data_IF_367831536324
#
_entry.id   IF_367831536324
#
_cell.length_a   1.000
_cell.length_b   1.000
_cell.length_c   1.000
_cell.angle_alpha   90.00
_cell.angle_beta   90.00
_cell.angle_gamma   90.00
#
_symmetry.space_group_name_H-M   'P 1'
#
loop_
_entity.id
_entity.type
_entity.pdbx_description
1 polymer ?
#
# COMPACT_ATOMS: atom_id res chain seq x y z
N UNK A 1 -88.16 53.37 10.38
CA UNK A 1 -87.57 54.09 10.71
C UNK A 1 -88.09 54.57 12.03
N UNK A 2 -87.51 54.65 13.48
CA UNK A 2 -87.95 55.09 14.36
C UNK A 2 -88.22 53.65 15.28
N UNK A 3 -88.29 53.47 16.90
CA UNK A 3 -86.99 53.13 17.41
C UNK A 3 -87.53 52.09 18.56
N UNK A 4 -86.42 51.50 19.25
CA UNK A 4 -86.61 50.57 20.23
C UNK A 4 -85.82 51.35 21.41
N UNK A 5 -86.02 51.74 22.67
CA UNK A 5 -85.45 51.82 23.23
C UNK A 5 -86.13 51.00 24.81
N UNK A 6 -84.73 51.23 26.04
CA UNK A 6 -84.87 50.56 27.03
C UNK A 6 -84.24 49.19 27.64
N UNK A 7 -83.97 48.69 28.77
CA UNK A 7 -83.17 49.91 29.51
C UNK A 7 -81.67 49.41 29.71
N UNK A 8 -80.86 50.07 30.47
CA UNK A 8 -79.79 50.28 31.43
C UNK A 8 -80.13 50.19 33.24
N UNK A 9 -78.85 49.55 33.51
CA UNK A 9 -78.77 50.24 34.97
C UNK A 9 -79.47 49.02 35.89
N UNK A 10 -78.42 47.93 36.43
CA UNK A 10 -77.85 47.51 37.52
C UNK A 10 -76.50 47.81 37.54
N UNK A 11 -75.56 48.02 38.69
CA UNK A 11 -75.88 48.04 39.86
C UNK A 11 -74.55 47.36 40.20
N UNK A 12 -73.69 48.50 40.88
CA UNK A 12 -72.07 48.12 41.60
C UNK A 12 -72.33 47.63 42.23
N UNK A 13 -71.66 46.30 42.88
CA UNK A 13 -70.91 46.58 44.00
C UNK A 13 -70.46 44.97 44.87
N UNK A 14 -69.18 45.06 44.73
CA UNK A 14 -67.94 44.48 45.69
C UNK A 14 -67.70 42.90 45.66
N UNK A 15 -67.02 42.58 44.90
CA UNK A 15 -65.54 41.56 45.90
C UNK A 15 -65.79 40.20 46.39
N UNK A 16 -65.48 39.16 45.22
CA UNK A 16 -64.62 38.35 46.04
C UNK A 16 -64.02 37.59 44.59
N UNK A 17 -62.22 37.90 45.71
CA UNK A 17 -61.09 36.53 44.75
C UNK A 17 -61.57 35.33 44.22
N UNK A 18 -61.55 35.17 42.86
CA UNK A 18 -60.78 34.36 42.47
C UNK A 18 -60.11 34.12 40.52
N UNK A 19 -59.19 34.65 41.02
CA UNK A 19 -58.27 34.45 39.11
C UNK A 19 -57.65 33.18 39.57
N UNK A 20 -58.51 32.16 38.58
CA UNK A 20 -57.42 30.60 38.23
C UNK A 20 -57.08 31.06 37.31
N UNK A 21 -55.94 31.71 37.25
CA UNK A 21 -54.62 32.35 35.65
C UNK A 21 -54.48 30.35 35.45
N UNK A 22 -54.30 30.17 34.07
CA UNK A 22 -54.38 28.90 32.94
C UNK A 22 -52.57 28.71 33.23
N UNK A 23 -52.00 27.35 33.43
CA UNK A 23 -51.08 27.07 33.19
C UNK A 23 -50.36 27.19 32.47
N UNK A 24 -49.48 28.67 32.59
CA UNK A 24 -48.34 28.38 31.34
C UNK A 24 -47.16 27.62 31.83
N UNK A 25 -47.06 26.33 30.92
CA UNK A 25 -45.98 25.69 30.36
C UNK A 25 -44.62 26.70 30.61
N UNK A 26 -44.13 27.14 31.20
CA UNK A 26 -42.83 27.40 31.73
C UNK A 26 -41.75 26.21 31.21
N UNK A 27 -41.28 26.05 29.90
CA UNK A 27 -40.27 25.57 29.33
C UNK A 27 -39.35 25.78 30.33
N UNK A 28 -38.58 25.42 31.38
CA UNK A 28 -37.55 25.62 32.27
C UNK A 28 -36.68 24.62 31.91
N UNK A 29 -35.41 25.32 30.99
CA UNK A 29 -34.23 24.66 30.64
C UNK A 29 -33.46 24.67 32.20
N UNK A 30 -33.52 23.62 32.86
CA UNK A 30 -32.68 23.88 34.00
C UNK A 30 -31.36 23.77 33.87
N UNK A 31 -30.64 24.68 33.88
CA UNK A 31 -29.30 25.21 33.81
C UNK A 31 -28.71 24.15 35.12
N UNK A 32 -28.31 23.51 35.24
CA UNK A 32 -27.41 22.73 36.25
C UNK A 32 -26.31 23.20 36.28
N UNK A 33 -25.93 24.00 37.27
CA UNK A 33 -24.78 25.09 37.67
C UNK A 33 -23.88 23.87 38.26
N UNK A 34 -23.02 22.71 38.29
CA UNK A 34 -22.16 22.17 38.93
C UNK A 34 -21.12 21.95 38.06
N UNK A 35 -19.99 22.72 38.33
CA UNK A 35 -18.75 22.53 37.08
C UNK A 35 -18.09 21.46 37.57
N UNK A 36 -18.06 20.28 36.80
CA UNK A 36 -17.48 19.21 37.24
C UNK A 36 -17.49 18.40 35.49
N UNK A 37 -17.27 18.98 34.80
CA UNK A 37 -16.90 18.66 33.25
C UNK A 37 -16.69 17.04 33.33
N UNK A 38 -17.79 15.82 33.54
CA UNK A 38 -17.60 14.35 33.59
C UNK A 38 -16.98 14.41 32.40
N UNK A 39 -15.98 14.26 31.82
CA UNK A 39 -15.55 13.29 30.82
C UNK A 39 -15.84 11.74 30.30
N UNK A 40 -17.19 12.02 29.64
CA UNK A 40 -17.36 11.18 29.30
C UNK A 40 -16.96 10.40 27.96
N UNK A 41 -17.16 9.01 27.86
CA UNK A 41 -16.84 7.62 26.35
C UNK A 41 -17.03 8.80 25.57
N UNK A 42 -17.64 9.89 25.11
CA UNK A 42 -17.84 10.51 23.78
C UNK A 42 -16.48 11.28 23.60
N UNK A 43 -15.52 11.56 24.61
CA UNK A 43 -14.12 12.08 24.68
C UNK A 43 -13.29 11.46 24.36
N UNK A 44 -13.08 10.28 24.89
CA UNK A 44 -11.68 9.60 24.35
C UNK A 44 -12.39 8.96 22.91
N UNK A 45 -13.51 8.87 22.17
CA UNK A 45 -13.97 8.14 21.21
C UNK A 45 -13.07 9.36 20.15
N UNK A 46 -13.54 11.10 20.51
CA UNK A 46 -12.72 11.53 20.03
C UNK A 46 -11.24 11.57 19.45
N UNK A 47 -10.70 11.44 20.98
CA UNK A 47 -9.29 11.55 20.94
C UNK A 47 -8.59 10.19 20.30
N UNK A 48 -9.27 9.62 20.43
CA UNK A 48 -9.10 7.60 19.24
C UNK A 48 -8.20 7.84 18.02
N UNK A 49 -9.64 8.78 17.44
CA UNK A 49 -9.20 8.90 15.97
C UNK A 49 -8.03 9.89 15.72
N UNK A 50 -7.38 10.49 16.02
CA UNK A 50 -6.55 11.61 15.64
C UNK A 50 -5.35 10.92 16.16
N UNK A 51 -5.12 10.01 17.57
CA UNK A 51 -4.13 9.26 17.62
C UNK A 51 -3.91 8.01 16.84
N UNK A 52 -4.50 7.47 16.80
CA UNK A 52 -4.82 5.98 15.56
C UNK A 52 -4.51 6.42 13.81
N UNK A 53 -4.87 7.47 13.61
CA UNK A 53 -4.46 8.41 12.42
C UNK A 53 -3.11 8.91 12.33
N UNK A 54 -2.46 9.55 13.33
CA UNK A 54 -0.94 9.53 13.31
C UNK A 54 -0.23 8.55 13.89
N UNK A 55 -0.73 7.29 14.10
CA UNK A 55 -0.01 6.45 14.28
C UNK A 55 0.42 5.71 12.89
N UNK A 56 -0.66 5.47 12.27
CA UNK A 56 -0.83 4.98 10.79
C UNK A 56 0.19 5.93 9.96
N UNK A 57 -0.06 7.25 9.78
CA UNK A 57 0.60 8.32 9.33
C UNK A 57 2.45 7.86 9.55
N UNK A 58 2.27 7.97 10.89
CA UNK A 58 3.77 7.69 11.30
C UNK A 58 4.75 6.43 10.37
N UNK A 59 3.72 5.39 10.64
CA UNK A 59 3.86 4.05 9.70
C UNK A 59 4.26 4.35 8.42
N UNK A 60 3.16 5.59 7.51
CA UNK A 60 3.25 5.48 6.34
C UNK A 60 4.70 6.40 5.78
N UNK A 61 4.68 7.01 6.15
CA UNK A 61 6.35 7.74 6.26
C UNK A 61 7.50 6.57 6.51
N UNK A 62 7.58 6.12 7.61
CA UNK A 62 8.39 5.38 7.57
C UNK A 62 8.45 3.83 6.77
N UNK A 63 7.15 3.25 6.18
CA UNK A 63 7.06 2.70 5.25
C UNK A 63 7.72 3.43 3.91
N UNK A 64 7.65 4.39 3.55
CA UNK A 64 7.65 4.90 2.29
C UNK A 64 9.20 5.48 2.37
N UNK A 65 9.94 5.92 3.44
CA UNK A 65 11.51 6.23 3.99
C UNK A 65 12.09 5.00 3.41
N UNK A 66 12.11 3.96 3.63
CA UNK A 66 12.78 2.44 3.45
C UNK A 66 12.52 2.34 1.80
N UNK A 67 11.94 2.65 1.45
CA UNK A 67 11.42 2.39 0.06
C UNK A 67 12.31 3.20 -0.67
N UNK A 68 12.13 4.41 -0.46
CA UNK A 68 13.43 5.72 -1.31
C UNK A 68 14.74 5.34 -1.24
N UNK A 69 14.89 5.12 0.11
CA UNK A 69 16.57 4.25 0.38
C UNK A 69 16.88 3.29 -0.23
N UNK A 70 15.65 2.46 -0.84
CA UNK A 70 16.42 1.29 -1.42
C UNK A 70 16.59 1.95 -2.77
N UNK A 71 15.52 2.47 -3.38
CA UNK A 71 15.38 2.94 -4.75
C UNK A 71 16.88 4.41 -4.93
N UNK A 72 17.20 4.87 -3.95
CA UNK A 72 18.54 5.76 -3.94
C UNK A 72 19.89 4.82 -3.94
N UNK A 73 19.53 3.70 -3.27
CA UNK A 73 20.80 2.79 -3.47
C UNK A 73 21.09 1.87 -4.73
N UNK A 74 19.94 1.60 -5.57
CA UNK A 74 19.91 0.86 -6.33
C UNK A 74 20.29 1.91 -7.56
N UNK A 75 20.18 3.03 -7.22
CA UNK A 75 20.46 4.39 -8.40
C UNK A 75 21.46 4.45 -8.36
N UNK A 76 21.95 4.51 -7.53
CA UNK A 76 23.63 4.94 -7.14
C UNK A 76 24.49 3.75 -7.44
N UNK A 77 24.22 2.65 -7.44
CA UNK A 77 24.96 1.25 -7.97
C UNK A 77 24.35 0.88 -9.53
N UNK A 78 23.91 0.54 -9.80
CA UNK A 78 23.42 0.33 -11.25
C UNK A 78 24.65 1.18 -12.22
N UNK A 79 24.39 2.48 -12.31
CA UNK A 79 25.62 2.98 -13.68
C UNK A 79 27.28 3.04 -13.03
N UNK A 80 27.67 2.26 -11.64
CA UNK A 80 28.75 1.79 -11.50
C UNK A 80 29.69 0.78 -12.53
N UNK A 81 30.72 1.36 -12.72
CA UNK A 81 31.74 0.64 -13.68
C UNK A 81 31.41 -0.80 -13.62
N UNK A 82 31.65 -2.04 -14.52
CA UNK A 82 31.39 -3.24 -14.03
C UNK A 82 32.43 -4.07 -13.45
N UNK A 83 32.77 -4.74 -12.26
CA UNK A 83 33.72 -5.44 -11.91
C UNK A 83 33.63 -6.71 -12.72
N UNK A 84 35.05 -7.77 -12.64
CA UNK A 84 35.07 -8.82 -12.56
C UNK A 84 34.45 -9.48 -11.27
N UNK A 85 33.70 -10.68 -11.80
CA UNK A 85 33.16 -11.46 -10.58
C UNK A 85 34.40 -12.25 -10.09
N UNK A 86 34.86 -12.21 -8.38
CA UNK A 86 35.46 -12.54 -8.03
C UNK A 86 35.38 -14.11 -7.81
N UNK A 87 36.76 -14.60 -7.53
CA UNK A 87 36.92 -15.84 -7.69
C UNK A 87 36.10 -16.73 -6.61
N UNK A 88 36.31 -16.09 -5.42
CA UNK A 88 35.61 -16.57 -4.11
C UNK A 88 34.07 -16.88 -3.87
N UNK A 89 33.41 -17.88 -3.32
CA UNK A 89 32.36 -17.50 -3.02
C UNK A 89 31.84 -16.74 -1.83
N UNK A 90 32.82 -16.42 -0.87
CA UNK A 90 32.69 -15.67 -0.05
C UNK A 90 32.81 -14.18 -0.16
N UNK A 91 33.72 -13.96 -0.61
CA UNK A 91 34.18 -12.28 -1.29
C UNK A 91 33.19 -11.97 -2.54
N UNK A 92 32.62 -12.60 -3.09
CA UNK A 92 31.28 -12.70 -4.32
C UNK A 92 30.01 -12.49 -3.09
N UNK A 93 29.74 -12.49 -1.62
CA UNK A 93 28.82 -12.01 -0.86
C UNK A 93 29.28 -10.45 -0.50
N UNK A 94 30.58 -9.66 -0.41
CA UNK A 94 30.88 -8.99 0.16
C UNK A 94 30.48 -7.64 -1.02
N UNK A 95 30.12 -8.07 -2.05
CA UNK A 95 29.53 -7.11 -3.07
C UNK A 95 28.67 -6.58 -2.79
N UNK A 96 28.08 -5.37 -2.82
CA UNK A 96 27.01 -5.00 -3.29
C UNK A 96 25.81 -5.28 -3.96
N UNK A 97 24.78 -5.28 -3.12
CA UNK A 97 24.07 -5.64 -4.07
C UNK A 97 22.84 -4.88 -5.29
N UNK A 98 23.22 -5.21 -5.82
CA UNK A 98 23.15 -4.28 -7.41
C UNK A 98 24.34 -3.71 -8.24
N UNK A 99 25.28 -4.06 -7.34
CA UNK A 99 26.47 -4.09 -8.41
C UNK A 99 26.65 -4.88 -10.00
N UNK A 100 26.80 -4.21 -10.79
CA UNK A 100 27.20 -4.52 -11.96
C UNK A 100 28.39 -5.72 -12.03
N UNK A 101 28.49 -6.66 -12.72
CA UNK A 101 29.48 -8.43 -12.69
C UNK A 101 29.68 -8.21 -14.31
N UNK A 102 30.52 -8.51 -14.82
CA UNK A 102 31.45 -9.46 -15.55
C UNK A 102 31.51 -10.34 -15.32
N UNK A 103 30.38 -11.48 -16.61
CA UNK A 103 31.61 -12.99 -16.55
C UNK A 103 31.43 -13.36 -17.60
N UNK A 104 32.58 -14.44 -17.91
CA UNK A 104 32.84 -14.85 -19.08
C UNK A 104 32.64 -16.37 -19.00
N UNK A 105 31.56 -17.25 -19.93
CA UNK A 105 31.36 -18.55 -19.67
C UNK A 105 30.16 -19.01 -20.40
N UNK A 106 29.68 -20.45 -20.58
CA UNK A 106 28.56 -20.79 -21.42
C UNK A 106 26.99 -21.48 -20.65
N UNK A 107 26.13 -21.08 -21.43
CA UNK A 107 25.04 -21.58 -21.08
C UNK A 107 24.56 -23.17 -20.83
N UNK A 108 24.17 -23.25 -20.12
CA UNK A 108 23.72 -24.82 -20.06
C UNK A 108 22.30 -24.53 -20.15
N UNK A 109 21.41 -25.32 -21.53
CA UNK A 109 20.45 -25.07 -22.08
C UNK A 109 19.34 -26.08 -21.57
N UNK A 110 20.21 -27.36 -21.13
CA UNK A 110 19.43 -28.67 -21.29
C UNK A 110 19.23 -28.22 -19.79
N UNK A 111 20.19 -27.71 -19.04
CA UNK A 111 19.07 -27.28 -17.60
C UNK A 111 18.45 -26.12 -17.08
N UNK A 112 17.77 -25.48 -18.26
CA UNK A 112 16.59 -24.29 -17.93
C UNK A 112 15.81 -24.41 -16.85
N UNK A 113 15.32 -23.43 -16.21
CA UNK A 113 14.26 -23.49 -15.32
C UNK A 113 12.92 -22.24 -15.54
N UNK A 114 12.19 -22.50 -15.76
CA UNK A 114 11.25 -21.59 -15.82
C UNK A 114 10.42 -20.96 -14.57
N UNK A 115 10.58 -19.88 -13.97
CA UNK A 115 9.93 -19.35 -12.74
C UNK A 115 8.66 -19.00 -12.76
N UNK A 116 7.72 -19.17 -12.58
CA UNK A 116 6.23 -19.16 -12.51
C UNK A 116 5.54 -18.28 -13.40
N UNK A 117 4.07 -18.29 -13.43
CA UNK A 117 3.55 -17.20 -14.22
C UNK A 117 3.63 -15.90 -13.23
N UNK A 118 4.22 -14.81 -13.88
CA UNK A 118 4.89 -13.18 -13.69
C UNK A 118 4.05 -12.21 -14.47
N UNK A 119 3.52 -11.43 -14.07
CA UNK A 119 3.26 -10.59 -14.87
C UNK A 119 4.88 -9.58 -15.39
N UNK A 120 4.49 -9.20 -17.00
CA UNK A 120 5.76 -8.61 -17.43
C UNK A 120 5.79 -6.75 -16.91
N UNK A 121 6.89 -6.69 -16.23
CA UNK A 121 6.73 -4.89 -15.73
C UNK A 121 7.24 -4.13 -16.68
N UNK A 122 6.49 -3.57 -17.40
CA UNK A 122 6.92 -2.36 -18.41
C UNK A 122 6.80 -1.61 -17.45
N UNK A 123 8.05 -0.05 -18.07
CA UNK A 123 7.86 1.13 -17.84
C UNK A 123 6.26 2.24 -18.36
N UNK A 124 6.07 1.63 -19.29
CA UNK A 124 4.47 1.68 -19.50
C UNK A 124 3.71 1.10 -19.21
N UNK A 125 2.75 1.88 -18.23
CA UNK A 125 1.34 1.30 -17.32
C UNK A 125 0.19 1.16 -18.63
N UNK A 126 -0.10 0.20 -19.36
CA UNK A 126 -1.17 0.64 -20.26
C UNK A 126 -3.02 0.77 -19.57
N UNK A 127 -3.15 1.98 -19.99
CA UNK A 127 -4.75 2.16 -19.78
C UNK A 127 -5.68 1.08 -19.65
N UNK A 128 -5.73 0.99 -18.40
CA UNK A 128 -6.72 -0.71 -17.86
C UNK A 128 -6.07 -1.32 -17.59
N UNK A 129 -4.25 -1.49 -17.24
CA UNK A 129 -3.56 -2.39 -16.68
C UNK A 129 -3.25 -2.49 -15.05
N UNK A 130 -3.08 -3.59 -13.86
CA UNK A 130 -2.39 -3.41 -13.09
C UNK A 130 -2.24 -2.24 -12.59
N UNK A 131 -2.66 -1.43 -11.59
CA UNK A 131 -2.15 -0.07 -10.97
C UNK A 131 -2.41 1.06 -11.91
N UNK A 132 -3.07 0.74 -13.17
CA UNK A 132 -3.77 1.71 -13.78
C UNK A 132 -4.79 2.77 -13.40
N UNK A 133 -5.68 2.15 -11.82
CA UNK A 133 -6.21 3.19 -11.78
C UNK A 133 -6.11 4.94 -11.32
N UNK A 134 -4.70 5.22 -11.29
CA UNK A 134 -4.54 6.23 -10.56
C UNK A 134 -3.16 6.82 -11.36
N UNK A 135 -3.38 6.88 -12.90
CA UNK A 135 -2.17 7.81 -13.37
C UNK A 135 -2.04 7.17 -15.02
N UNK A 136 -2.95 6.41 -15.29
CA UNK A 136 -2.06 6.30 -17.01
C UNK A 136 -2.82 7.74 -18.17
N UNK A 137 -1.50 7.93 -18.36
CA UNK A 137 -1.47 9.09 -19.63
C UNK A 137 -2.77 8.01 -20.74
N UNK A 138 -3.81 9.14 -20.84
CA UNK A 138 -4.70 8.17 -21.98
C UNK A 138 -3.67 8.22 -23.52
N UNK A 139 -4.06 7.34 -24.35
CA UNK A 139 -3.38 6.81 -25.33
C UNK A 139 -3.68 8.22 -26.16
N UNK A 140 -2.63 8.98 -26.81
CA UNK A 140 -2.64 9.71 -28.17
C UNK A 140 -3.61 8.36 -29.06
N UNK A 141 -5.06 9.12 -28.93
CA UNK A 141 -5.79 9.36 -29.93
C UNK A 141 -6.17 7.81 -30.85
N UNK A 142 -8.02 7.17 -30.01
CA UNK A 142 -8.64 6.72 -31.26
C UNK A 142 -8.90 5.33 -30.30
N UNK A 143 -9.13 4.98 -29.26
CA UNK A 143 -10.01 2.94 -28.80
C UNK A 143 -10.13 3.36 -27.37
N UNK A 144 -11.31 3.87 -27.81
CA UNK A 144 -12.40 4.09 -26.10
C UNK A 144 -12.58 1.91 -26.08
N UNK A 145 -11.94 1.50 -25.16
CA UNK A 145 -12.74 -0.23 -24.68
C UNK A 145 -12.91 0.19 -23.22
N UNK A 146 -14.22 1.30 -23.34
CA UNK A 146 -14.65 0.68 -22.32
C UNK A 146 -15.82 -0.08 -22.13
N UNK A 147 -14.72 -1.26 -21.31
CA UNK A 147 -15.93 -2.56 -20.82
C UNK A 147 -15.65 -2.29 -19.11
N UNK A 148 -16.66 -2.39 -18.66
CA UNK A 148 -17.50 -2.72 -17.61
C UNK A 148 -16.41 -3.46 -16.27
N UNK A 149 -16.04 -4.49 -17.38
CA UNK A 149 -15.69 -6.00 -16.39
C UNK A 149 -13.95 -6.31 -16.29
N UNK A 150 -13.47 -4.76 -17.15
CA UNK A 150 -12.13 -5.23 -16.41
C UNK A 150 -11.36 -4.50 -15.18
N UNK A 151 -11.99 -5.04 -14.39
CA UNK A 151 -11.68 -5.47 -12.61
C UNK A 151 -10.04 -6.26 -13.16
N UNK A 152 -9.83 -6.55 -13.98
CA UNK A 152 -9.21 -7.67 -13.98
C UNK A 152 -7.95 -7.80 -15.59
N UNK A 153 -7.24 -6.70 -16.00
CA UNK A 153 -6.68 -5.85 -17.31
C UNK A 153 -6.16 -7.86 -17.41
N UNK A 154 -5.71 -8.14 -18.85
CA UNK A 154 -4.80 -9.23 -19.05
C UNK A 154 -3.60 -8.47 -18.85
N UNK A 155 -2.77 -8.87 -17.93
CA UNK A 155 -1.10 -8.44 -17.40
C UNK A 155 -1.24 -10.06 -18.41
N UNK A 156 -0.01 -9.47 -19.81
CA UNK A 156 0.36 -10.69 -20.07
C UNK A 156 1.54 -11.54 -18.86
N UNK A 157 0.84 -12.84 -18.86
CA UNK A 157 1.36 -13.53 -17.77
C UNK A 157 2.78 -14.41 -18.48
N UNK A 158 3.61 -14.46 -18.17
CA UNK A 158 4.56 -15.21 -18.72
C UNK A 158 5.59 -15.90 -17.51
N UNK A 159 7.14 -16.54 -18.30
CA UNK A 159 7.76 -16.81 -17.55
C UNK A 159 9.31 -15.93 -17.21
N UNK A 160 9.57 -15.89 -16.05
CA UNK A 160 11.17 -15.48 -15.80
C UNK A 160 12.15 -16.89 -16.41
N UNK A 161 12.98 -17.21 -17.59
CA UNK A 161 14.00 -17.73 -17.75
C UNK A 161 15.53 -17.80 -17.14
N UNK A 162 15.58 -18.82 -16.21
CA UNK A 162 16.70 -18.44 -15.66
C UNK A 162 17.55 -20.37 -15.91
N UNK A 163 18.73 -19.86 -16.44
CA UNK A 163 19.23 -20.93 -17.32
C UNK A 163 20.89 -20.67 -16.53
N UNK A 164 21.35 -22.19 -16.46
CA UNK A 164 22.62 -22.17 -15.53
C UNK A 164 23.94 -21.88 -16.66
N UNK A 165 24.84 -20.91 -15.97
CA UNK A 165 25.97 -20.61 -16.73
C UNK A 165 27.15 -21.30 -16.02
N UNK A 166 27.79 -21.96 -16.81
CA UNK A 166 28.97 -22.43 -16.40
C UNK A 166 30.44 -21.38 -17.10
N UNK A 167 30.99 -20.54 -15.67
CA UNK A 167 31.94 -19.76 -15.66
C UNK A 167 33.51 -20.66 -16.54
N UNK A 168 34.17 -20.05 -17.78
CA UNK A 168 35.15 -20.20 -17.89
C UNK A 168 36.46 -19.89 -17.39
N UNK A 169 36.62 -19.73 -16.42
CA UNK A 169 37.21 -19.26 -14.75
C UNK A 169 37.71 -20.57 -14.59
N UNK A 170 36.45 -21.09 -13.90
CA UNK A 170 36.30 -22.11 -13.08
C UNK A 170 35.25 -23.26 -13.42
N UNK A 171 36.20 -24.08 -14.28
CA UNK A 171 34.90 -25.28 -14.72
C UNK A 171 33.90 -26.15 -13.84
N UNK A 172 33.13 -26.68 -13.99
CA UNK A 172 32.09 -27.14 -13.08
C UNK A 172 31.66 -25.94 -11.50
N UNK A 173 31.75 -24.68 -11.65
CA UNK A 173 30.96 -23.65 -10.87
C UNK A 173 29.64 -23.45 -11.87
N UNK A 174 28.37 -23.36 -11.54
CA UNK A 174 27.60 -23.04 -12.00
C UNK A 174 26.72 -21.69 -11.57
N UNK A 175 26.49 -20.78 -12.11
CA UNK A 175 26.04 -19.19 -11.47
C UNK A 175 24.37 -19.74 -12.26
N UNK A 176 23.34 -18.93 -11.62
CA UNK A 176 21.78 -18.90 -12.41
C UNK A 176 21.66 -17.72 -12.79
N UNK A 177 21.71 -17.39 -14.12
CA UNK A 177 21.38 -16.11 -14.76
C UNK A 177 19.62 -16.18 -15.24
N UNK A 178 19.28 -15.00 -14.66
CA UNK A 178 17.93 -14.65 -15.28
C UNK A 178 18.45 -13.81 -16.88
N UNK A 179 17.83 -14.81 -17.60
CA UNK A 179 17.65 -14.29 -19.40
C UNK A 179 16.18 -13.43 -19.57
N UNK A 180 15.44 -12.76 -18.60
CA UNK A 180 14.59 -12.31 -19.15
C UNK A 180 13.11 -12.73 -19.00
N UNK A 181 12.04 -11.75 -19.26
CA UNK A 181 10.85 -12.51 -19.19
C UNK A 181 10.04 -12.88 -20.70
N UNK A 182 9.35 -14.04 -20.55
CA UNK A 182 9.16 -14.34 -22.03
C UNK A 182 7.83 -14.68 -22.27
N UNK A 183 6.47 -14.64 -22.91
CA UNK A 183 5.52 -14.76 -22.45
C UNK A 183 5.07 -16.44 -22.78
N UNK A 184 3.53 -16.58 -22.23
CA UNK A 184 3.63 -17.88 -21.62
C UNK A 184 3.37 -18.79 -23.45
N UNK A 185 2.81 -18.04 -23.90
CA UNK A 185 2.98 -19.04 -25.63
C UNK A 185 4.55 -19.12 -26.19
N UNK A 186 5.75 -18.45 -25.87
CA UNK A 186 7.12 -18.87 -26.18
C UNK A 186 7.52 -19.54 -25.33
N UNK A 187 6.98 -20.52 -24.26
CA UNK A 187 7.46 -20.88 -23.13
C UNK A 187 8.12 -22.31 -23.61
N UNK A 188 7.85 -22.86 -24.82
CA UNK A 188 8.62 -23.71 -25.30
C UNK A 188 10.25 -23.25 -26.16
N UNK A 189 11.38 -23.79 -25.64
CA UNK A 189 12.63 -23.61 -25.76
C UNK A 189 13.01 -23.61 -27.85
N UNK A 190 12.28 -24.65 -28.43
CA UNK A 190 12.29 -24.65 -29.70
C UNK A 190 11.46 -23.25 -30.45
N UNK A 191 10.52 -22.90 -30.19
CA UNK A 191 10.31 -21.64 -30.56
C UNK A 191 11.56 -20.59 -30.25
N UNK A 192 12.08 -20.43 -29.21
CA UNK A 192 13.24 -19.50 -28.82
C UNK A 192 14.37 -19.85 -29.01
N UNK A 193 14.52 -20.38 -30.82
CA UNK A 193 16.23 -20.27 -31.13
C UNK A 193 17.46 -19.05 -31.15
N UNK A 194 16.76 -18.05 -30.99
CA UNK A 194 17.09 -17.04 -31.18
C UNK A 194 18.05 -16.56 -30.11
N UNK A 195 17.63 -17.18 -28.65
CA UNK A 195 17.46 -16.73 -27.07
C UNK A 195 18.71 -18.08 -27.09
N UNK A 196 18.69 -19.16 -27.58
CA UNK A 196 19.80 -20.10 -27.32
C UNK A 196 21.23 -19.93 -28.26
N UNK A 197 21.55 -18.82 -27.37
CA UNK A 197 23.22 -18.66 -27.73
C UNK A 197 24.17 -19.82 -27.36
N UNK A 198 24.91 -20.12 -28.39
CA UNK A 198 25.79 -21.43 -27.86
C UNK A 198 27.36 -20.77 -28.44
N UNK A 199 28.05 -21.22 -27.21
CA UNK A 199 29.83 -21.11 -26.92
C UNK A 199 29.76 -20.19 -26.00
N UNK A 200 31.02 -19.87 -26.14
CA UNK A 200 31.71 -18.35 -25.14
C UNK A 200 30.42 -17.32 -25.01
N UNK A 201 30.11 -16.79 -23.99
CA UNK A 201 29.28 -14.91 -24.17
C UNK A 201 30.00 -14.42 -22.67
N UNK A 202 30.44 -13.19 -23.30
CA UNK A 202 30.58 -12.17 -21.96
C UNK A 202 29.14 -11.68 -21.61
N UNK A 203 29.00 -11.78 -20.52
CA UNK A 203 27.62 -10.90 -19.71
C UNK A 203 27.77 -10.17 -18.93
N UNK A 204 26.80 -8.89 -18.85
CA UNK A 204 27.18 -7.96 -17.77
C UNK A 204 25.80 -8.06 -16.85
N UNK A 205 26.21 -8.48 -16.09
CA UNK A 205 24.54 -8.63 -14.81
C UNK A 205 24.58 -8.03 -13.72
N UNK A 206 23.67 -7.94 -12.98
CA UNK A 206 23.80 -7.22 -12.04
C UNK A 206 23.77 -8.46 -10.64
N UNK A 207 24.16 -8.74 -9.38
CA UNK A 207 24.53 -9.86 -8.43
C UNK A 207 22.96 -9.00 -7.56
N UNK A 208 22.49 -10.02 -7.37
CA UNK A 208 20.88 -10.21 -6.65
C UNK A 208 21.29 -11.35 -5.45
N UNK A 209 20.98 -10.73 -4.36
CA UNK A 209 21.16 -12.20 -2.88
C UNK A 209 20.26 -12.46 -2.81
N UNK A 210 19.96 -13.72 -2.36
CA UNK A 210 18.33 -14.21 -1.65
C UNK A 210 17.99 -13.13 -0.87
N UNK A 211 16.89 -13.34 -0.85
CA UNK A 211 15.55 -12.08 0.03
C UNK A 211 16.25 -12.60 1.29
N UNK A 212 16.88 -11.76 2.21
CA UNK A 212 16.62 -12.66 3.81
C UNK A 212 15.88 -12.42 4.29
N UNK A 213 15.29 -13.55 4.49
CA UNK A 213 13.62 -14.21 5.41
C UNK A 213 13.64 -12.95 6.21
N UNK A 214 12.87 -12.01 6.09
CA UNK A 214 13.23 -10.96 7.20
C UNK A 214 12.50 -10.89 8.50
N UNK A 215 13.13 -11.65 9.21
CA UNK A 215 12.70 -11.31 10.83
C UNK A 215 13.45 -9.52 11.08
N UNK A 216 12.82 -8.61 10.36
CA UNK A 216 13.39 -7.26 10.47
C UNK A 216 12.87 -7.17 11.87
N UNK A 217 14.24 -6.47 13.18
CA UNK A 217 13.23 -6.23 14.38
C UNK A 217 12.57 -4.96 14.32
N UNK A 218 12.78 -4.39 13.31
CA UNK A 218 11.85 -2.72 12.81
C UNK A 218 10.70 -3.10 12.83
N UNK A 219 10.14 -4.15 11.87
CA UNK A 219 8.85 -4.49 11.64
C UNK A 219 8.17 -4.45 13.07
N UNK A 220 8.72 -5.41 13.81
CA UNK A 220 8.62 -5.73 15.60
C UNK A 220 8.41 -4.62 16.02
N UNK A 221 9.48 -3.58 16.14
CA UNK A 221 9.27 -2.45 16.53
C UNK A 221 7.67 -1.77 16.14
N UNK A 222 7.50 -1.70 14.45
CA UNK A 222 6.68 -0.72 14.16
C UNK A 222 5.14 -1.56 14.59
N UNK A 223 5.05 -2.50 14.75
CA UNK A 223 4.08 -3.52 15.03
C UNK A 223 3.36 -3.35 16.08
N UNK A 224 4.40 -3.12 17.60
CA UNK A 224 3.98 -2.75 18.60
C UNK A 224 3.97 -1.22 18.42
N UNK A 225 4.02 -0.46 17.69
CA UNK A 225 3.84 1.07 18.13
C UNK A 225 2.40 1.38 17.46
N UNK A 226 1.98 0.36 16.14
CA UNK A 226 0.80 0.24 15.89
C UNK A 226 -0.47 -0.62 16.49
N UNK A 227 0.07 -1.43 17.23
CA UNK A 227 -0.86 -2.20 18.34
C UNK A 227 -0.98 -1.60 19.56
N UNK A 228 -0.08 -0.82 19.87
CA UNK A 228 -0.47 -0.78 21.04
C UNK A 228 -1.67 0.12 21.73
N UNK A 229 -1.76 0.78 20.94
CA UNK A 229 -2.95 1.67 21.40
C UNK A 229 -4.54 0.53 21.07
N UNK A 230 -4.53 -0.02 20.31
CA UNK A 230 -5.11 -1.39 20.16
C UNK A 230 -5.24 -2.48 22.06
N UNK A 231 -4.53 -3.07 22.09
CA UNK A 231 -3.98 -3.10 23.14
C UNK A 231 -4.24 -2.49 24.45
N UNK A 232 -4.15 -1.15 24.87
CA UNK A 232 -4.49 -0.49 25.23
C UNK A 232 -5.63 -0.35 25.90
N UNK A 233 -6.45 -0.48 24.76
CA UNK A 233 -8.04 -0.40 24.26
C UNK A 233 -8.68 -1.24 24.99
N UNK A 234 -7.91 -2.57 24.71
CA UNK A 234 -8.49 -3.65 25.25
C UNK A 234 -8.01 -3.96 26.67
N UNK A 235 -7.34 -3.48 27.34
CA UNK A 235 -7.02 -4.40 28.63
C UNK A 235 -7.65 -2.98 29.46
N UNK A 236 -7.86 -1.93 28.91
CA UNK A 236 -9.11 -0.67 29.48
C UNK A 236 -10.25 -1.19 30.05
N UNK A 237 -10.69 -1.85 28.75
CA UNK A 237 -12.23 -2.59 28.67
C UNK A 237 -12.41 -3.78 29.69
N UNK A 238 -11.21 -4.18 29.99
CA UNK A 238 -11.36 -5.70 31.03
C UNK A 238 -11.26 -5.06 32.45
N UNK A 239 -11.26 -3.95 33.07
CA UNK A 239 -10.70 -3.53 34.09
C UNK A 239 -12.24 -2.42 34.36
N UNK A 240 -13.16 -2.03 33.70
CA UNK A 240 -14.65 -1.52 34.24
C UNK A 240 -15.59 -2.51 33.83
#
# INVERSE_FOLDING_TARGET
MRTTAFPAILGRRLCCNHCIAAPTRRFGTEYNDDGEKRVGFKHFLLLICPLTAFSLGYWQIQRRRWKLALLEKVNNLLPSPPIPLPKDAKSSTDLLEFQPVTVEGRFDHSREVLIGPRSIITDEIPFGGYGSAWGSKPPPEGHKQSNLSNFGAPSSTGYFVVTPFELKDRPGTFILVNRGWIPTCNRDPFVRKTGQIEGFVKINGCIRYNEKVSLQPNVLQSLKICMLPLLCFHLLSGML
#
